data_IF_421932468493
#
_entry.id   IF_421932468493
#
_cell.length_a   1.000
_cell.length_b   1.000
_cell.length_c   1.000
_cell.angle_alpha   90.00
_cell.angle_beta   90.00
_cell.angle_gamma   90.00
#
_symmetry.space_group_name_H-M   'P 1'
#
loop_
_entity.id
_entity.type
_entity.pdbx_description
1 polymer ?
#
# COMPACT_ATOMS: atom_id res chain seq x y z
N UNK A 1 -6.56 10.25 23.32
CA UNK A 1 -6.73 10.61 21.51
C UNK A 1 -5.93 10.65 20.75
N UNK A 2 -4.99 11.67 21.37
CA UNK A 2 -3.80 12.23 20.65
C UNK A 2 -2.53 11.05 20.61
N UNK A 3 -1.92 10.47 21.84
CA UNK A 3 -1.12 9.46 21.54
C UNK A 3 -1.64 7.95 20.71
N UNK A 4 -2.62 7.52 20.49
CA UNK A 4 -3.28 6.50 19.56
C UNK A 4 -2.78 7.10 18.42
N UNK A 5 -3.56 8.58 17.63
CA UNK A 5 -3.05 8.87 16.16
C UNK A 5 -1.99 9.25 16.18
N UNK A 6 -0.66 9.56 17.00
CA UNK A 6 0.27 9.42 16.35
C UNK A 6 1.37 8.46 16.83
N UNK A 7 1.11 7.47 17.34
CA UNK A 7 0.61 6.01 17.41
C UNK A 7 1.09 5.71 16.14
N UNK A 8 -0.25 5.94 15.46
CA UNK A 8 -0.79 5.52 14.40
C UNK A 8 0.02 5.76 12.79
N UNK A 9 0.12 7.17 13.44
CA UNK A 9 0.92 8.18 12.04
C UNK A 9 2.79 7.51 12.02
N UNK A 10 3.12 7.17 13.55
CA UNK A 10 4.71 6.88 13.52
C UNK A 10 4.67 5.29 12.54
N UNK A 11 3.56 4.81 13.17
CA UNK A 11 3.59 3.34 12.54
C UNK A 11 3.43 3.32 10.92
N UNK A 12 2.60 4.17 10.47
CA UNK A 12 2.15 4.25 9.32
C UNK A 12 3.55 4.84 8.42
N UNK A 13 4.52 5.67 9.01
CA UNK A 13 5.43 6.32 8.65
C UNK A 13 6.61 5.04 8.75
N UNK A 14 6.45 4.46 9.20
CA UNK A 14 7.59 2.68 9.72
C UNK A 14 7.53 1.95 8.56
N UNK A 15 6.18 1.78 8.68
CA UNK A 15 5.95 0.89 7.28
C UNK A 15 5.89 1.51 5.98
N UNK A 16 5.93 2.64 5.64
CA UNK A 16 5.86 3.53 4.42
C UNK A 16 6.95 4.23 3.59
N UNK A 17 7.62 4.93 4.77
CA UNK A 17 8.94 6.06 4.34
C UNK A 17 9.78 5.69 3.40
N UNK A 18 9.67 4.43 2.57
CA UNK A 18 10.66 4.23 1.84
C UNK A 18 10.10 4.02 0.45
N UNK A 19 9.14 3.92 0.13
CA UNK A 19 7.63 3.70 -0.69
C UNK A 19 8.17 2.62 -1.48
N UNK A 20 9.23 1.81 -0.85
CA UNK A 20 10.24 -0.02 -1.47
C UNK A 20 9.76 -0.62 -1.23
N UNK A 21 9.96 -1.67 -2.25
CA UNK A 21 9.72 -2.97 -1.67
C UNK A 21 10.74 -3.90 -1.64
N UNK A 22 12.22 -3.24 -1.41
CA UNK A 22 13.39 -3.54 -0.98
C UNK A 22 13.40 -3.62 1.01
N UNK A 23 13.62 -4.39 1.67
CA UNK A 23 14.05 -4.79 2.92
C UNK A 23 15.86 -4.20 2.93
N UNK A 24 15.99 -3.48 3.90
CA UNK A 24 17.56 -2.52 4.58
C UNK A 24 18.24 -2.76 3.43
N UNK A 25 18.06 -1.75 1.77
CA UNK A 25 19.47 -1.77 1.36
C UNK A 25 19.53 -0.06 2.40
N UNK A 26 20.72 -0.13 3.28
CA UNK A 26 21.59 0.77 3.68
C UNK A 26 21.46 2.18 3.30
N UNK A 27 22.06 3.23 3.99
CA UNK A 27 22.04 4.37 3.69
C UNK A 27 21.96 4.46 2.39
N UNK A 28 21.02 4.79 1.30
CA UNK A 28 20.45 5.03 -0.29
C UNK A 28 21.28 5.86 -0.69
N UNK A 29 22.78 6.26 -0.56
CA UNK A 29 23.70 6.29 -1.15
C UNK A 29 24.02 7.38 -2.45
N UNK A 30 22.53 7.30 -3.32
CA UNK A 30 22.33 7.48 -4.31
C UNK A 30 22.19 9.40 -4.05
N UNK A 31 22.69 10.49 -4.01
CA UNK A 31 22.43 11.61 -4.15
C UNK A 31 21.03 11.70 -3.69
N UNK A 32 20.78 12.04 -2.32
CA UNK A 32 19.78 13.02 -1.84
C UNK A 32 19.30 14.27 -2.23
N UNK A 33 18.61 14.25 -3.41
CA UNK A 33 18.47 15.49 -3.97
C UNK A 33 17.62 16.04 -3.03
N UNK A 34 18.61 17.33 -3.59
CA UNK A 34 17.65 18.71 -2.54
C UNK A 34 16.33 18.35 -1.75
N UNK A 35 16.34 19.19 -0.46
CA UNK A 35 15.11 19.52 -0.25
C UNK A 35 14.54 20.36 -0.65
N UNK A 36 13.40 19.43 -1.52
CA UNK A 36 12.17 20.42 -2.44
C UNK A 36 11.64 21.49 -0.91
N UNK A 37 11.80 23.01 -1.38
CA UNK A 37 10.87 23.99 -0.48
C UNK A 37 9.41 23.46 -0.55
N UNK A 38 8.32 23.20 0.29
CA UNK A 38 7.26 22.64 0.61
C UNK A 38 6.66 23.92 0.40
N UNK A 39 5.84 24.14 -1.08
CA UNK A 39 5.19 25.46 -0.94
C UNK A 39 3.80 25.38 -0.65
N UNK A 40 3.04 24.58 -0.27
CA UNK A 40 1.79 24.97 0.35
C UNK A 40 1.63 23.88 1.87
N UNK A 41 0.46 24.33 2.24
CA UNK A 41 -0.32 23.65 3.23
C UNK A 41 -0.58 22.53 3.60
N UNK A 42 -1.29 21.39 2.40
CA UNK A 42 -1.65 20.86 2.11
C UNK A 42 -0.48 19.70 1.85
N UNK A 43 0.66 20.16 1.61
CA UNK A 43 2.10 19.52 0.78
C UNK A 43 2.80 18.90 2.07
N UNK A 44 2.63 20.26 3.02
CA UNK A 44 3.28 19.96 4.76
C UNK A 44 2.67 18.46 5.50
N UNK A 45 1.67 18.86 5.23
CA UNK A 45 0.45 18.25 5.89
C UNK A 45 0.64 16.78 5.78
N UNK A 46 0.84 16.53 4.64
CA UNK A 46 0.85 15.03 3.62
C UNK A 46 2.38 14.42 3.67
N UNK A 47 3.44 15.34 3.77
CA UNK A 47 4.86 15.54 4.18
C UNK A 47 4.52 14.53 5.85
N UNK A 48 4.21 15.15 6.33
CA UNK A 48 3.79 15.05 7.81
C UNK A 48 3.38 13.51 8.01
N UNK A 49 2.69 13.11 7.09
CA UNK A 49 1.59 11.75 7.47
C UNK A 49 2.89 10.32 6.74
N UNK A 50 3.50 10.62 5.60
CA UNK A 50 4.16 9.65 4.73
C UNK A 50 5.55 10.11 5.21
N UNK A 51 6.20 10.34 5.72
CA UNK A 51 7.02 10.93 5.39
C UNK A 51 8.38 10.95 7.25
N UNK A 52 9.47 10.02 7.62
CA UNK A 52 9.92 9.95 8.58
C UNK A 52 11.06 10.20 8.59
N UNK A 53 12.32 10.07 7.12
CA UNK A 53 13.14 10.18 7.12
C UNK A 53 13.10 11.76 6.32
N UNK A 54 14.54 12.50 6.49
CA UNK A 54 14.34 13.91 5.87
C UNK A 54 15.26 13.85 4.65
N UNK A 55 15.23 12.74 3.92
CA UNK A 55 16.14 12.17 2.96
C UNK A 55 15.38 11.89 1.77
N UNK A 56 13.51 11.39 2.24
CA UNK A 56 13.10 10.94 1.38
C UNK A 56 12.52 12.38 0.34
N UNK A 57 12.63 12.16 -1.11
CA UNK A 57 12.11 13.06 -2.39
C UNK A 57 11.11 12.83 -1.89
N UNK A 58 9.94 13.73 -1.62
CA UNK A 58 8.19 13.14 -1.73
C UNK A 58 7.54 14.11 -2.71
N UNK A 59 7.63 13.79 -4.14
CA UNK A 59 7.02 14.28 -5.33
C UNK A 59 5.65 14.36 -5.20
N UNK A 60 4.70 13.83 -3.85
CA UNK A 60 3.16 13.76 -3.41
C UNK A 60 2.70 12.45 -4.99
N UNK A 61 3.30 11.99 -6.10
CA UNK A 61 3.09 10.88 -6.35
C UNK A 61 2.79 9.88 -5.80
N UNK A 62 3.37 9.51 -4.96
CA UNK A 62 2.77 8.24 -4.22
C UNK A 62 1.38 8.77 -3.11
N UNK A 63 0.89 9.55 -3.20
CA UNK A 63 -0.58 9.62 -2.69
C UNK A 63 -1.57 8.79 -4.25
N UNK A 64 -1.31 8.99 -5.05
CA UNK A 64 -1.82 8.47 -6.02
C UNK A 64 -1.76 6.98 -6.12
N UNK A 65 -0.81 6.51 -6.15
CA UNK A 65 -0.19 5.22 -5.57
C UNK A 65 -0.86 4.66 -4.52
N UNK A 66 -1.17 4.66 -3.45
CA UNK A 66 -2.07 4.92 -2.36
C UNK A 66 -3.64 4.53 -2.77
N UNK A 67 -4.18 5.79 -3.39
CA UNK A 67 -5.56 6.06 -3.47
C UNK A 67 -5.82 5.27 -4.80
N UNK A 68 -4.73 4.35 -5.53
CA UNK A 68 -5.17 3.31 -6.61
C UNK A 68 -5.39 2.24 -5.66
N UNK A 69 -4.56 1.86 -4.67
CA UNK A 69 -4.34 0.47 -4.11
C UNK A 69 -5.68 0.71 -2.91
N UNK A 70 -6.17 1.92 -1.87
CA UNK A 70 -7.52 1.80 -1.67
C UNK A 70 -8.35 1.58 -2.88
N UNK A 71 -8.63 1.70 -3.69
CA UNK A 71 -9.90 1.25 -4.97
C UNK A 71 -9.36 0.03 -5.08
N UNK A 72 -8.29 -0.29 -5.38
CA UNK A 72 -7.87 -1.80 -5.57
C UNK A 72 -8.74 -2.92 -4.42
N UNK A 73 -8.40 -2.38 -2.92
CA UNK A 73 -9.27 -3.11 -1.76
C UNK A 73 -10.51 -2.69 -1.37
N UNK A 74 -11.15 -1.52 -2.04
CA UNK A 74 -12.49 -1.88 -1.83
C UNK A 74 -13.10 -2.44 -2.63
N UNK A 75 -12.76 -2.70 -4.16
CA UNK A 75 -13.22 -3.45 -5.26
C UNK A 75 -13.09 -4.92 -5.03
N UNK A 76 -12.31 -5.21 -4.27
CA UNK A 76 -11.91 -6.97 -3.47
C UNK A 76 -12.96 -6.97 -2.76
N UNK A 77 -13.50 -6.35 -1.70
CA UNK A 77 -14.30 -6.17 -0.30
C UNK A 77 -16.14 -6.33 -1.61
N UNK A 78 -16.39 -5.64 -2.38
CA UNK A 78 -17.14 -5.74 -3.29
C UNK A 78 -17.66 -7.39 -3.61
N UNK A 79 -16.00 -8.04 -4.43
CA UNK A 79 -16.08 -9.21 -4.62
C UNK A 79 -16.59 -10.71 -3.99
N UNK A 80 -17.02 -10.43 -2.71
CA UNK A 80 -17.75 -11.12 -1.37
C UNK A 80 -18.34 -11.86 -2.01
N UNK A 81 -19.76 -11.38 -2.35
CA UNK A 81 -20.66 -12.05 -3.23
C UNK A 81 -20.55 -12.51 -4.02
N UNK A 82 -19.70 -12.86 -5.11
CA UNK A 82 -19.74 -13.54 -6.00
C UNK A 82 -19.47 -15.01 -5.53
N UNK A 83 -20.18 -15.96 -6.09
CA UNK A 83 -20.10 -17.16 -5.88
C UNK A 83 -19.26 -18.52 -6.75
N UNK A 84 -19.17 -17.77 -7.62
CA UNK A 84 -18.36 -18.49 -8.73
C UNK A 84 -16.91 -19.15 -8.04
N UNK A 85 -16.80 -20.76 -8.84
CA UNK A 85 -15.52 -21.39 -8.20
C UNK A 85 -14.64 -20.76 -8.16
N UNK A 86 -14.30 -20.00 -9.74
CA UNK A 86 -13.26 -19.25 -9.74
C UNK A 86 -13.00 -18.27 -8.99
N UNK A 87 -13.61 -17.37 -8.54
CA UNK A 87 -13.80 -16.52 -7.37
C UNK A 87 -13.52 -16.86 -6.07
N UNK A 88 -13.97 -17.66 -5.79
CA UNK A 88 -13.20 -18.55 -4.38
C UNK A 88 -11.96 -19.07 -4.45
N UNK A 89 -11.66 -19.65 -5.13
CA UNK A 89 -10.34 -20.05 -5.56
C UNK A 89 -9.05 -18.58 -5.05
N UNK A 90 -9.40 -17.55 -5.89
CA UNK A 90 -8.62 -16.28 -6.23
C UNK A 90 -9.14 -16.14 -4.70
N UNK A 91 -10.17 -15.81 -3.99
CA UNK A 91 -10.72 -15.59 -2.43
C UNK A 91 -9.40 -16.16 -1.40
N UNK A 92 -9.46 -17.59 -1.75
CA UNK A 92 -8.40 -18.26 -0.53
C UNK A 92 -6.94 -18.17 -0.92
N UNK A 93 -6.73 -18.15 -2.41
CA UNK A 93 -5.34 -17.95 -2.25
C UNK A 93 -4.67 -16.09 -2.04
N UNK A 94 -5.97 -15.46 -2.14
CA UNK A 94 -5.13 -14.04 -1.25
C UNK A 94 -4.79 -14.22 0.07
N UNK A 95 -6.22 -14.70 0.87
CA UNK A 95 -5.64 -15.23 1.89
C UNK A 95 -4.62 -15.76 2.60
N UNK A 96 -4.80 -16.89 1.96
CA UNK A 96 -3.39 -17.90 1.62
C UNK A 96 -2.28 -17.49 1.92
N UNK A 97 -2.10 -16.26 0.56
CA UNK A 97 -0.73 -15.34 0.09
C UNK A 97 -0.59 -14.18 1.40
N UNK A 98 -1.62 -13.85 2.11
CA UNK A 98 -1.14 -13.29 3.22
C UNK A 98 -1.08 -13.40 4.29
N UNK A 99 -1.17 -14.76 4.53
CA UNK A 99 -1.42 -15.63 5.78
C UNK A 99 0.09 -16.09 5.34
N UNK A 100 1.00 -17.10 4.34
CA UNK A 100 2.07 -17.04 4.35
C UNK A 100 3.02 -15.86 4.63
N UNK A 101 2.87 -14.50 3.57
CA UNK A 101 3.59 -13.02 4.28
C UNK A 101 3.84 -13.06 5.12
N UNK A 102 3.07 -13.01 6.48
CA UNK A 102 2.71 -12.65 7.77
C UNK A 102 3.06 -13.59 8.43
N UNK A 103 3.54 -14.86 7.89
CA UNK A 103 4.49 -16.05 9.03
C UNK A 103 5.94 -16.27 8.22
N UNK A 104 5.89 -15.62 7.31
CA UNK A 104 7.31 -16.10 6.63
C UNK A 104 7.99 -14.94 6.05
N UNK A 105 7.39 -14.02 5.94
CA UNK A 105 7.62 -12.68 5.13
C UNK A 105 8.24 -11.35 6.93
N UNK A 106 7.50 -11.60 7.57
CA UNK A 106 7.27 -10.74 8.82
C UNK A 106 7.11 -8.85 8.20
N UNK A 107 6.26 -8.82 6.99
CA UNK A 107 5.72 -7.35 6.77
C UNK A 107 6.84 -7.62 5.69
N UNK A 108 7.79 -7.89 5.21
CA UNK A 108 8.45 -7.27 4.09
C UNK A 108 7.82 -7.67 2.77
N UNK A 109 8.07 -6.77 1.73
CA UNK A 109 6.78 -6.44 0.51
C UNK A 109 7.20 -7.47 -0.63
N UNK A 110 8.43 -7.94 -1.05
CA UNK A 110 8.92 -8.28 -2.35
C UNK A 110 8.03 -9.51 -2.56
N UNK A 111 7.55 -10.27 -1.90
CA UNK A 111 6.81 -11.13 -2.22
C UNK A 111 5.53 -10.74 -2.29
N UNK A 112 4.82 -9.94 -2.27
CA UNK A 112 3.62 -9.09 -2.05
C UNK A 112 3.82 -9.14 -4.21
N UNK A 113 4.55 -8.74 -4.75
CA UNK A 113 4.78 -8.80 -6.02
C UNK A 113 4.05 -10.06 -7.21
N UNK A 114 4.17 -10.82 -6.61
CA UNK A 114 3.64 -12.32 -6.80
C UNK A 114 2.34 -12.57 -7.30
N UNK A 115 1.52 -12.06 -5.78
CA UNK A 115 0.19 -12.26 -5.57
C UNK A 115 -0.45 -11.20 -6.08
N UNK A 116 0.53 -9.77 -6.90
CA UNK A 116 -0.58 -8.76 -7.53
C UNK A 116 -1.30 -9.53 -8.78
N UNK A 117 -0.92 -10.58 -9.58
CA UNK A 117 -2.05 -10.70 -10.73
C UNK A 117 -3.52 -11.02 -10.01
N UNK A 118 -3.20 -11.52 -9.14
CA UNK A 118 -4.53 -12.32 -8.15
C UNK A 118 -5.23 -11.51 -7.44
N UNK A 119 -4.79 -10.64 -6.90
CA UNK A 119 -5.62 -9.39 -6.25
C UNK A 119 -6.06 -8.72 -7.14
N UNK A 120 -5.61 -8.53 -8.37
CA UNK A 120 -5.72 -7.24 -9.58
C UNK A 120 -7.18 -8.27 -10.22
N UNK A 121 -6.98 -9.81 -10.53
CA UNK A 121 -8.52 -10.48 -11.00
C UNK A 121 -9.20 -10.23 -10.11
N UNK A 122 -9.27 -10.52 -8.80
CA UNK A 122 -10.52 -10.70 -7.81
C UNK A 122 -10.79 -9.35 -7.75
N UNK A 123 -10.33 -8.17 -8.04
CA UNK A 123 -10.65 -6.22 -8.15
C UNK A 123 -11.85 -6.67 -9.07
N UNK A 124 -11.33 -6.73 -10.27
CA UNK A 124 -12.14 -7.24 -11.01
C UNK A 124 -13.03 -7.86 -11.79
N UNK A 125 -13.28 -8.84 -10.29
CA UNK A 125 -14.53 -9.44 -10.27
C UNK A 125 -15.82 -8.16 -9.37
N UNK A 126 -15.45 -7.29 -8.65
CA UNK A 126 -16.08 -6.70 -7.74
C UNK A 126 -16.40 -5.16 -8.56
N UNK A 127 -15.48 -4.82 -9.64
CA UNK A 127 -15.34 -3.91 -10.50
C UNK A 127 -16.74 -3.86 -11.11
N UNK A 128 -16.71 -5.48 -12.26
CA UNK A 128 -17.74 -5.80 -12.84
C UNK A 128 -18.98 -5.42 -11.93
N UNK A 129 -19.23 -5.98 -10.77
CA UNK A 129 -20.71 -5.92 -10.24
C UNK A 129 -20.83 -4.75 -10.35
N UNK A 130 -20.77 -3.42 -10.02
CA UNK A 130 -20.73 -2.39 -9.85
C UNK A 130 -21.06 -2.06 -11.14
N UNK A 131 -19.99 -2.47 -12.17
CA UNK A 131 -20.59 -2.10 -14.21
C UNK A 131 -22.37 -2.93 -14.24
N UNK A 132 -22.31 -3.74 -14.11
CA UNK A 132 -23.57 -5.15 -14.32
C UNK A 132 -24.37 -4.59 -13.96
N UNK A 133 -24.81 -2.93 -13.51
CA UNK A 133 -25.70 -3.23 -12.45
C UNK A 133 -26.32 -1.55 -13.21
#
# INVERSE_FOLDING_TARGET
>A
LNNFINFLIKKQQKNSSLGSWQRETGPVTWNLSPKLRVKNHFQSLLRKLFVQNEYFQWNGALVFIQIFWVFVIAFMILSYRCSNSFAQLLKYTVVGGYLFLLLFEGGTSRYMIQYLPVVLVLSSYGMKKIFSK
#
